data_IF_150086858726
#
_entry.id   IF_150086858726
#
_cell.length_a   1.000
_cell.length_b   1.000
_cell.length_c   1.000
_cell.angle_alpha   90.00
_cell.angle_beta   90.00
_cell.angle_gamma   90.00
#
_symmetry.space_group_name_H-M   'P 1'
#
loop_
_entity.id
_entity.type
_entity.pdbx_description
1 polymer ?
#
# COMPACT_ATOMS: atom_id res chain seq x y z
N UNK A 1 -8.61 51.78 -46.52
CA UNK A 1 -8.68 50.39 -46.87
C UNK A 1 -8.63 50.05 -45.38
N UNK A 2 -8.73 49.90 -44.04
CA UNK A 2 -9.05 49.11 -43.17
C UNK A 2 -9.04 47.68 -42.87
N UNK A 3 -8.15 46.89 -42.88
CA UNK A 3 -7.90 45.46 -42.55
C UNK A 3 -7.77 45.04 -41.06
N UNK A 4 -9.50 44.36 -41.02
CA UNK A 4 -9.60 43.53 -39.60
C UNK A 4 -8.92 42.36 -39.46
N UNK A 5 -7.76 42.58 -38.68
CA UNK A 5 -7.80 41.18 -38.28
C UNK A 5 -8.09 40.47 -37.42
N UNK A 6 -8.69 39.09 -37.56
CA UNK A 6 -9.68 38.03 -36.99
C UNK A 6 -8.45 37.95 -35.96
N UNK A 7 -8.67 37.98 -34.83
CA UNK A 7 -8.34 36.81 -33.59
C UNK A 7 -9.03 35.85 -33.31
N UNK A 8 -8.54 34.28 -33.79
CA UNK A 8 -8.55 33.33 -33.64
C UNK A 8 -8.11 32.57 -32.07
N UNK A 9 -8.84 32.63 -31.26
CA UNK A 9 -8.94 32.45 -30.11
C UNK A 9 -9.07 30.95 -29.87
N UNK A 10 -8.31 29.55 -29.55
CA UNK A 10 -8.13 28.06 -29.74
C UNK A 10 -8.48 28.70 -28.68
N UNK A 11 -9.68 27.95 -28.03
CA UNK A 11 -10.09 26.91 -26.21
C UNK A 11 -9.85 25.69 -26.16
N UNK A 12 -8.27 25.74 -25.81
CA UNK A 12 -7.55 24.46 -25.28
C UNK A 12 -8.41 23.78 -24.13
N UNK A 13 -9.58 22.66 -24.54
CA UNK A 13 -10.10 21.73 -23.77
C UNK A 13 -8.99 21.13 -23.28
N UNK A 14 -8.93 20.99 -22.11
CA UNK A 14 -8.06 19.94 -21.31
C UNK A 14 -8.78 18.59 -21.20
N UNK A 15 -8.20 17.67 -22.51
CA UNK A 15 -8.94 16.42 -22.20
C UNK A 15 -7.58 15.88 -21.58
N UNK A 16 -8.34 15.46 -19.97
CA UNK A 16 -7.62 14.07 -19.60
C UNK A 16 -6.60 13.07 -20.48
N UNK A 17 -6.20 13.29 -20.30
CA UNK A 17 -4.93 11.90 -21.32
C UNK A 17 -4.57 10.82 -19.66
N UNK A 18 -5.39 9.93 -19.62
CA UNK A 18 -4.32 8.94 -18.71
C UNK A 18 -3.39 9.05 -19.19
N UNK A 19 -2.27 9.33 -18.24
CA UNK A 19 -0.97 9.06 -18.19
C UNK A 19 -1.14 6.90 -18.59
N UNK A 20 -0.75 6.86 -19.36
CA UNK A 20 -0.50 5.50 -19.53
C UNK A 20 1.06 5.58 -18.47
N UNK A 21 1.43 4.95 -17.81
CA UNK A 21 2.88 5.03 -16.77
C UNK A 21 3.11 3.67 -17.80
N UNK A 22 4.43 4.09 -18.85
CA UNK A 22 5.73 3.41 -19.41
C UNK A 22 5.95 2.92 -18.63
N UNK A 23 5.74 1.99 -17.77
CA UNK A 23 6.77 1.23 -17.14
C UNK A 23 7.78 0.15 -17.91
N UNK A 24 9.05 1.59 -17.93
CA UNK A 24 9.79 1.00 -18.31
C UNK A 24 11.02 0.02 -17.53
N UNK A 25 10.87 -0.91 -18.17
CA UNK A 25 11.92 -2.14 -17.21
C UNK A 25 13.04 -1.61 -16.44
N UNK A 26 13.16 -1.26 -15.64
CA UNK A 26 13.93 -1.03 -14.75
C UNK A 26 14.88 -2.14 -14.24
N UNK A 27 16.09 -1.82 -15.67
CA UNK A 27 17.11 -2.71 -14.90
C UNK A 27 17.50 -3.42 -13.74
N UNK A 28 17.06 -4.64 -13.06
CA UNK A 28 17.29 -4.81 -11.86
C UNK A 28 18.36 -4.39 -11.29
N UNK A 29 18.87 -3.67 -10.68
CA UNK A 29 20.27 -3.68 -9.97
C UNK A 29 20.54 -4.99 -9.57
N UNK A 30 21.33 -5.90 -9.72
CA UNK A 30 21.43 -7.39 -8.85
C UNK A 30 22.20 -7.33 -7.60
N UNK A 31 21.98 -5.93 -6.83
CA UNK A 31 22.72 -5.37 -5.39
C UNK A 31 20.74 -5.83 -4.86
N UNK A 32 20.12 -5.91 -5.25
CA UNK A 32 18.51 -5.84 -4.43
C UNK A 32 18.30 -7.32 -4.22
N UNK A 33 19.47 -8.51 -4.56
CA UNK A 33 19.41 -9.68 -4.10
C UNK A 33 19.55 -10.14 -2.66
N UNK A 34 19.05 -9.14 -2.07
CA UNK A 34 19.92 -9.63 -0.03
C UNK A 34 18.85 -8.71 0.44
N UNK A 35 17.97 -8.62 0.01
CA UNK A 35 17.40 -7.82 1.43
C UNK A 35 16.58 -8.54 2.51
N UNK A 36 17.28 -7.95 3.50
CA UNK A 36 16.78 -8.46 5.08
C UNK A 36 15.93 -8.38 5.19
N UNK A 37 14.93 -9.13 5.55
CA UNK A 37 13.88 -9.21 6.15
C UNK A 37 13.66 -8.88 7.06
N UNK A 38 14.45 -9.03 8.04
CA UNK A 38 14.57 -8.76 9.86
C UNK A 38 14.39 -7.65 9.58
N UNK A 39 14.96 -6.85 9.01
CA UNK A 39 15.32 -5.55 8.96
C UNK A 39 13.44 -4.83 9.16
N UNK A 40 12.75 -5.20 8.47
CA UNK A 40 11.51 -5.02 7.78
C UNK A 40 10.59 -5.06 9.37
N UNK A 41 10.11 -3.76 9.78
CA UNK A 41 9.07 -3.56 10.87
C UNK A 41 7.49 -3.55 10.19
N UNK A 42 6.58 -4.09 11.16
CA UNK A 42 5.09 -3.52 10.79
C UNK A 42 5.13 -1.93 11.39
N UNK A 43 4.32 -0.97 10.70
CA UNK A 43 3.90 -0.07 11.43
C UNK A 43 3.74 0.64 12.61
N UNK A 44 3.05 0.29 13.28
CA UNK A 44 2.63 0.27 14.78
C UNK A 44 4.20 0.20 15.38
N UNK A 45 5.18 -0.94 14.91
CA UNK A 45 6.92 -1.04 15.81
C UNK A 45 7.59 0.46 14.97
N UNK A 46 7.29 1.07 14.18
CA UNK A 46 7.82 2.39 13.87
C UNK A 46 7.22 3.13 14.51
N UNK A 47 6.25 3.63 14.84
CA UNK A 47 5.16 4.58 14.92
C UNK A 47 5.32 5.33 15.94
N UNK A 48 5.94 6.70 16.11
CA UNK A 48 6.37 7.21 17.23
C UNK A 48 5.30 7.75 18.31
N UNK A 49 3.67 7.88 17.05
CA UNK A 49 2.83 7.62 17.99
C UNK A 49 1.71 7.42 16.69
N UNK A 50 0.33 7.06 17.85
CA UNK A 50 -1.09 6.87 17.44
C UNK A 50 -1.93 7.46 17.89
N UNK A 51 -2.79 7.99 16.96
CA UNK A 51 -3.95 8.99 17.28
C UNK A 51 -4.78 7.98 16.32
N UNK A 52 -6.40 7.30 17.69
CA UNK A 52 -7.33 6.92 17.35
C UNK A 52 -8.26 8.22 16.76
N UNK A 53 -9.02 7.75 15.89
CA UNK A 53 -10.05 9.06 14.81
C UNK A 53 -11.50 9.20 16.24
N UNK A 54 -11.32 9.55 17.23
CA UNK A 54 -12.39 9.75 17.48
C UNK A 54 -13.59 10.70 16.89
N UNK A 55 -14.32 10.04 16.80
CA UNK A 55 -15.92 9.92 16.14
C UNK A 55 -16.34 11.40 16.76
N UNK A 56 -17.03 12.96 15.66
CA UNK A 56 -18.19 13.75 16.43
C UNK A 56 -19.29 13.50 16.18
N UNK A 57 -19.82 13.25 17.56
CA UNK A 57 -21.35 13.17 17.26
C UNK A 57 -22.54 13.93 16.56
N UNK A 58 -23.04 13.84 15.78
CA UNK A 58 -23.89 15.17 15.31
C UNK A 58 -24.40 14.89 13.92
N UNK A 59 -24.02 14.40 12.93
CA UNK A 59 -24.13 14.09 11.36
C UNK A 59 -24.27 13.24 10.64
N UNK A 60 -24.74 13.50 9.82
CA UNK A 60 -24.52 11.89 8.57
C UNK A 60 -23.34 11.28 7.75
N UNK A 61 -22.11 12.65 8.73
CA UNK A 61 -20.64 12.69 8.11
C UNK A 61 -19.86 12.39 9.20
N UNK A 62 -18.91 10.79 9.21
CA UNK A 62 -18.19 10.67 10.31
C UNK A 62 -17.27 11.67 10.49
N UNK A 63 -17.13 12.87 11.29
CA UNK A 63 -15.88 13.64 11.40
C UNK A 63 -15.07 13.43 12.23
N UNK A 64 -13.95 13.35 12.12
CA UNK A 64 -12.30 13.38 13.45
C UNK A 64 -11.82 14.68 13.35
N UNK A 65 -11.36 14.70 14.93
CA UNK A 65 -10.55 16.38 14.82
C UNK A 65 -9.78 16.01 15.71
N UNK A 66 -8.57 16.15 15.22
CA UNK A 66 -7.18 16.18 16.36
C UNK A 66 -6.83 17.21 16.46
N UNK A 67 -6.46 17.53 17.60
CA UNK A 67 -5.42 18.65 18.12
C UNK A 67 -4.16 18.27 18.51
N UNK A 68 -3.17 17.90 18.19
CA UNK A 68 -1.75 17.33 18.77
C UNK A 68 -0.77 18.24 18.06
N UNK A 69 0.14 18.15 18.66
CA UNK A 69 1.65 18.87 18.39
C UNK A 69 3.02 18.47 18.36
N UNK A 70 3.08 18.00 16.80
CA UNK A 70 4.24 17.39 16.76
C UNK A 70 5.39 18.22 16.06
N UNK A 71 6.73 17.90 15.64
CA UNK A 71 7.61 18.86 15.06
C UNK A 71 7.58 18.24 13.75
N UNK A 72 7.27 18.23 12.52
CA UNK A 72 7.20 17.18 11.27
C UNK A 72 8.24 17.92 10.55
N UNK A 73 8.89 18.71 10.04
CA UNK A 73 9.72 19.61 9.47
C UNK A 73 10.99 19.52 10.47
N UNK A 74 11.21 18.82 11.69
CA UNK A 74 12.50 18.53 12.74
C UNK A 74 13.06 20.81 12.58
N UNK A 75 12.24 21.29 12.49
CA UNK A 75 13.16 22.93 13.32
C UNK A 75 13.08 23.44 14.72
N UNK A 76 12.93 22.28 15.17
CA UNK A 76 12.29 22.50 16.75
C UNK A 76 11.32 23.30 17.81
N UNK A 77 10.41 23.61 16.78
CA UNK A 77 9.37 24.46 16.60
C UNK A 77 7.94 23.07 16.68
N UNK A 78 6.87 23.05 17.87
CA UNK A 78 5.96 22.07 17.08
C UNK A 78 4.88 22.77 16.26
N UNK A 79 4.46 21.83 15.38
CA UNK A 79 3.13 21.84 14.61
C UNK A 79 1.94 21.64 15.11
N UNK A 80 1.18 22.72 15.11
CA UNK A 80 -0.40 22.55 15.16
C UNK A 80 -0.93 21.72 14.44
N UNK A 81 -1.87 20.65 14.10
CA UNK A 81 -1.98 19.29 13.56
C UNK A 81 -3.65 19.63 13.64
N UNK A 82 -4.44 19.66 12.85
CA UNK A 82 -6.31 19.86 12.81
C UNK A 82 -6.61 18.99 11.54
N UNK A 83 -6.73 17.78 12.01
CA UNK A 83 -7.56 16.99 11.07
C UNK A 83 -8.88 17.32 11.15
N UNK A 84 -9.60 17.25 9.89
CA UNK A 84 -10.92 17.03 9.47
C UNK A 84 -11.32 16.08 8.37
N UNK A 85 -11.33 14.87 8.81
CA UNK A 85 -11.63 13.69 8.38
C UNK A 85 -13.22 13.50 7.44
N UNK A 86 -13.15 13.43 6.81
CA UNK A 86 -15.02 13.43 6.32
C UNK A 86 -15.04 12.39 5.56
N UNK A 87 -16.36 11.59 6.15
CA UNK A 87 -16.39 10.08 5.28
C UNK A 87 -17.95 10.36 5.30
N UNK A 88 -18.62 9.63 4.55
CA UNK A 88 -20.33 9.31 4.16
C UNK A 88 -20.61 8.12 3.97
N UNK A 89 -20.10 7.14 4.20
CA UNK A 89 -20.69 5.42 3.61
C UNK A 89 -20.19 5.65 1.90
N UNK A 90 -20.63 5.23 0.98
CA UNK A 90 -20.23 5.03 -0.54
C UNK A 90 -20.13 6.18 -1.19
N UNK A 91 -20.41 7.70 -0.57
CA UNK A 91 -19.98 8.81 -1.17
C UNK A 91 -18.56 9.79 -0.42
N UNK A 92 -17.59 9.36 -1.68
CA UNK A 92 -16.27 9.87 -1.18
C UNK A 92 -16.58 12.01 -0.80
N UNK A 93 -15.95 12.18 0.17
CA UNK A 93 -16.38 13.25 0.78
C UNK A 93 -14.64 13.89 0.81
N UNK A 94 -14.20 15.14 0.72
CA UNK A 94 -12.68 15.73 0.60
C UNK A 94 -12.72 15.75 2.29
N UNK A 95 -11.75 14.85 2.85
CA UNK A 95 -11.00 15.34 3.92
C UNK A 95 -10.35 16.75 3.87
N UNK A 96 -10.34 17.26 5.14
CA UNK A 96 -9.10 18.36 4.64
C UNK A 96 -7.92 18.27 5.93
N UNK A 97 -6.97 17.94 5.67
CA UNK A 97 -5.50 17.93 7.12
C UNK A 97 -5.24 19.14 6.64
N UNK A 98 -5.44 19.85 8.18
CA UNK A 98 -4.24 21.37 8.20
C UNK A 98 -3.24 20.71 9.03
N UNK A 99 -1.83 22.06 8.79
CA UNK A 99 -0.47 21.80 9.80
C UNK A 99 -0.68 23.11 9.90
N UNK A 100 -0.28 23.83 10.44
CA UNK A 100 -0.09 25.23 10.64
C UNK A 100 -1.39 26.06 9.60
N UNK A 101 -0.77 26.47 9.14
CA UNK A 101 -1.43 27.42 7.90
C UNK A 101 -1.38 26.31 6.67
N UNK A 102 -0.59 25.20 6.70
CA UNK A 102 -1.16 24.68 5.49
C UNK A 102 -2.50 23.69 5.58
N UNK A 103 -2.71 23.13 4.19
CA UNK A 103 -3.80 22.48 4.11
C UNK A 103 -3.29 21.04 2.58
N UNK A 104 -4.03 20.15 2.53
CA UNK A 104 -4.47 19.89 1.58
C UNK A 104 -5.62 18.76 1.67
N UNK A 105 -6.65 18.77 0.64
CA UNK A 105 -7.66 17.92 0.07
C UNK A 105 -7.17 16.74 -0.12
N UNK A 106 -7.79 15.54 0.67
CA UNK A 106 -7.85 14.18 0.18
C UNK A 106 -9.11 13.34 0.18
N UNK A 107 -9.57 12.79 -0.50
CA UNK A 107 -10.75 11.57 -0.19
C UNK A 107 -10.33 10.18 0.38
N UNK A 108 -10.68 10.15 1.17
CA UNK A 108 -10.49 8.54 1.88
C UNK A 108 -12.03 7.93 2.06
N UNK A 109 -12.16 6.51 1.87
CA UNK A 109 -13.12 5.42 1.81
C UNK A 109 -13.56 4.84 2.84
N UNK A 110 -12.89 4.78 4.13
CA UNK A 110 -13.09 4.09 5.83
C UNK A 110 -11.67 4.20 6.45
N UNK A 111 -11.48 5.45 6.53
CA UNK A 111 -10.15 5.94 7.55
C UNK A 111 -10.67 5.88 9.02
N UNK A 112 -9.63 5.25 9.40
CA UNK A 112 -9.87 4.91 10.87
C UNK A 112 -8.71 4.94 12.08
N UNK A 113 -7.18 5.15 11.57
CA UNK A 113 -6.17 5.32 12.31
C UNK A 113 -5.16 6.02 11.21
N UNK A 114 -4.67 7.15 12.38
CA UNK A 114 -3.54 7.54 11.80
C UNK A 114 -1.95 7.41 12.64
N UNK A 115 -1.14 7.43 12.08
CA UNK A 115 0.40 7.04 12.45
C UNK A 115 1.08 8.03 12.91
N UNK A 116 2.02 8.79 13.30
CA UNK A 116 3.03 9.40 13.14
C UNK A 116 4.27 8.87 13.07
N UNK A 117 4.96 8.91 12.17
CA UNK A 117 5.92 8.01 11.22
C UNK A 117 7.36 8.35 11.33
N UNK A 118 8.42 8.14 11.47
CA UNK A 118 9.77 8.73 10.74
C UNK A 118 10.27 7.72 9.86
N UNK A 119 9.65 7.90 8.48
CA UNK A 119 10.31 6.95 7.28
C UNK A 119 11.38 6.95 6.68
N UNK A 120 12.26 7.64 7.34
CA UNK A 120 13.73 7.73 7.07
C UNK A 120 14.52 8.87 8.11
N UNK A 121 14.91 8.11 8.59
CA UNK A 121 15.50 8.22 10.12
C UNK A 121 17.04 9.50 9.63
N UNK A 122 17.64 9.16 8.80
CA UNK A 122 18.69 10.12 8.02
C UNK A 122 18.06 11.65 7.50
N UNK A 123 16.77 11.43 7.07
CA UNK A 123 15.98 12.70 6.70
C UNK A 123 15.73 14.14 8.20
N UNK A 124 14.77 14.75 7.58
CA UNK A 124 14.47 15.92 8.45
C UNK A 124 13.16 15.86 8.29
N UNK A 125 12.12 15.17 8.57
CA UNK A 125 11.22 14.82 8.12
C UNK A 125 10.20 13.83 9.33
N UNK A 126 10.04 14.27 9.72
CA UNK A 126 8.25 13.03 10.05
C UNK A 126 7.03 12.91 9.76
N UNK A 127 6.21 11.80 9.00
CA UNK A 127 5.50 11.62 8.32
C UNK A 127 4.34 11.60 9.11
N UNK A 128 2.97 11.36 8.32
CA UNK A 128 1.95 10.93 9.25
C UNK A 128 1.57 10.26 8.27
N UNK A 129 0.79 9.29 8.32
CA UNK A 129 -0.07 8.39 7.41
C UNK A 129 -1.42 7.92 8.41
N UNK A 130 -2.14 8.08 7.12
CA UNK A 130 -3.62 7.61 7.69
C UNK A 130 -4.60 6.32 7.17
N UNK A 131 -4.71 5.35 7.98
CA UNK A 131 -4.74 3.88 7.59
C UNK A 131 -6.26 3.87 6.85
N UNK A 132 -6.54 3.85 5.86
CA UNK A 132 -8.09 3.45 5.44
C UNK A 132 -8.47 2.19 5.15
N UNK A 133 -9.06 1.62 5.58
CA UNK A 133 -9.58 0.18 5.40
C UNK A 133 -10.28 -0.20 3.86
N UNK A 134 -10.54 0.51 3.33
CA UNK A 134 -11.31 0.67 1.91
C UNK A 134 -12.13 -0.06 2.04
N UNK A 135 -12.82 -0.04 0.74
CA UNK A 135 -14.42 -0.43 0.79
C UNK A 135 -13.78 -2.09 0.41
N UNK A 136 -14.36 -3.12 0.82
CA UNK A 136 -14.59 -4.57 0.65
C UNK A 136 -13.27 -5.46 1.05
N UNK A 137 -11.97 -4.66 2.18
CA UNK A 137 -11.54 -4.72 3.06
C UNK A 137 -10.00 -4.20 2.22
N UNK A 138 -9.93 -3.69 1.79
CA UNK A 138 -9.03 -2.76 0.80
C UNK A 138 -7.92 -1.80 1.28
N UNK A 139 -7.50 -2.31 2.00
CA UNK A 139 -7.28 -1.96 3.25
C UNK A 139 -5.44 -0.80 2.20
N UNK A 140 -5.26 0.40 2.62
CA UNK A 140 -4.30 1.29 2.10
C UNK A 140 -3.72 1.87 3.10
N UNK A 141 -2.45 2.64 2.83
CA UNK A 141 -1.67 3.46 3.86
C UNK A 141 -1.30 4.54 2.73
N UNK A 142 -2.15 5.86 3.45
CA UNK A 142 -1.21 7.11 2.54
C UNK A 142 -0.96 7.99 3.78
N UNK A 143 0.24 8.21 2.77
CA UNK A 143 1.34 8.92 3.46
C UNK A 143 1.76 10.51 2.92
N UNK A 144 1.78 11.60 4.13
CA UNK A 144 1.95 12.64 3.99
C UNK A 144 3.11 13.67 4.70
N UNK A 145 3.52 14.47 4.10
CA UNK A 145 4.72 14.80 4.50
C UNK A 145 4.76 16.65 5.19
N UNK A 146 4.83 17.09 5.70
CA UNK A 146 4.78 18.19 5.88
C UNK A 146 6.64 19.44 6.11
N UNK A 147 6.40 20.11 5.09
CA UNK A 147 7.96 20.54 4.54
C UNK A 147 8.09 21.81 5.89
N UNK A 148 7.20 22.15 6.73
CA UNK A 148 7.56 23.47 7.06
C UNK A 148 6.37 24.65 6.51
N UNK A 149 6.59 24.29 5.34
CA UNK A 149 5.49 25.46 4.40
C UNK A 149 4.20 24.49 3.41
N UNK A 150 4.14 23.08 3.52
CA UNK A 150 3.07 22.82 2.50
C UNK A 150 3.23 21.26 3.17
N UNK A 151 1.94 20.50 2.51
CA UNK A 151 1.91 19.02 2.86
C UNK A 151 1.61 18.71 1.69
N UNK A 152 2.73 17.63 1.57
CA UNK A 152 2.77 17.04 0.69
C UNK A 152 2.18 15.70 0.40
N UNK A 153 1.57 15.26 -0.51
CA UNK A 153 1.38 13.66 -0.50
C UNK A 153 2.11 12.71 -0.90
N UNK A 154 2.33 11.67 -0.67
CA UNK A 154 4.37 11.32 -1.01
C UNK A 154 3.43 9.83 -1.90
N UNK A 155 2.25 9.22 -1.66
CA UNK A 155 1.84 8.11 -1.95
C UNK A 155 1.22 7.53 -1.06
N UNK A 156 0.23 6.72 -2.07
CA UNK A 156 -0.70 5.44 -1.54
C UNK A 156 0.13 3.99 -1.10
N UNK A 157 0.30 3.52 -0.20
CA UNK A 157 0.89 2.01 -0.53
C UNK A 157 -0.34 0.56 -0.12
N UNK A 158 -1.11 -0.48 -0.61
CA UNK A 158 -1.92 -0.75 -0.17
C UNK A 158 -1.62 -2.15 0.57
N UNK A 159 -2.43 -2.23 1.32
CA UNK A 159 -2.24 -3.62 2.26
C UNK A 159 -1.45 -3.26 3.23
N UNK A 160 -0.48 -4.01 3.76
CA UNK A 160 0.30 -3.87 5.44
C UNK A 160 1.48 -3.83 5.12
N UNK A 161 2.02 -2.79 4.81
CA UNK A 161 3.79 -2.81 4.64
C UNK A 161 4.33 -2.75 5.78
N UNK A 162 5.70 -3.29 5.30
CA UNK A 162 6.71 -2.86 6.54
C UNK A 162 7.68 -2.39 6.08
N UNK A 163 8.33 -1.54 7.00
CA UNK A 163 9.44 -0.27 6.94
C UNK A 163 10.49 -0.72 7.85
N UNK A 164 11.64 -0.11 6.98
CA UNK A 164 12.61 -0.54 7.39
C UNK A 164 13.26 0.90 8.83
N UNK A 165 12.66 2.10 8.70
CA UNK A 165 12.96 3.60 9.19
C UNK A 165 14.24 3.52 8.07
N UNK A 166 14.52 3.71 7.29
CA UNK A 166 15.44 3.79 6.59
C UNK A 166 15.38 4.75 4.85
N UNK A 167 13.81 4.66 4.74
CA UNK A 167 13.32 5.09 3.80
C UNK A 167 12.44 4.22 2.98
N UNK A 168 13.10 2.63 3.25
CA UNK A 168 12.34 1.46 2.50
C UNK A 168 10.91 0.55 3.26
N UNK A 169 10.38 0.26 1.95
CA UNK A 169 9.43 -0.76 2.50
C UNK A 169 8.72 -1.77 1.57
N UNK A 170 8.32 -3.07 2.21
CA UNK A 170 7.94 -4.49 1.55
C UNK A 170 7.04 -3.26 1.39
N UNK A 171 6.24 -3.75 0.03
CA UNK A 171 5.11 -3.25 -0.33
C UNK A 171 4.37 -4.32 -0.99
N UNK A 172 4.92 -5.86 -0.91
CA UNK A 172 3.95 -6.88 -1.55
C UNK A 172 4.98 -8.38 -1.23
N UNK A 173 4.52 -8.94 -0.51
CA UNK A 173 5.30 -10.49 0.07
C UNK A 173 4.05 -11.41 0.03
N UNK A 174 4.79 -12.78 -0.03
CA UNK A 174 4.06 -13.98 0.53
C UNK A 174 4.87 -14.27 2.10
N UNK A 175 4.62 -13.72 2.76
CA UNK A 175 4.58 -13.59 4.48
C UNK A 175 4.65 -15.03 4.76
N UNK A 176 3.38 -16.12 4.60
CA UNK A 176 2.94 -17.38 5.34
C UNK A 176 4.06 -18.03 4.67
N UNK A 177 5.01 -18.21 4.11
CA UNK A 177 6.15 -18.81 4.15
C UNK A 177 7.25 -18.22 4.12
N UNK A 178 8.31 -19.45 4.67
CA UNK A 178 9.79 -18.89 4.88
C UNK A 178 10.97 -19.73 4.18
N UNK A 179 11.79 -19.02 3.44
CA UNK A 179 12.15 -17.69 3.08
C UNK A 179 10.72 -16.71 2.77
N UNK A 180 10.04 -15.25 3.59
CA UNK A 180 9.25 -14.51 2.75
C UNK A 180 9.31 -14.57 1.13
N UNK A 181 8.85 -14.64 0.26
CA UNK A 181 8.67 -14.10 -0.98
C UNK A 181 8.31 -12.64 -1.33
N UNK A 182 9.25 -11.43 -1.65
CA UNK A 182 9.04 -10.35 -1.93
C UNK A 182 9.08 -10.26 -3.29
N UNK A 183 7.53 -9.57 -3.89
CA UNK A 183 7.42 -9.04 -4.86
C UNK A 183 7.59 -7.68 -5.27
N UNK A 184 7.83 -6.67 -4.51
CA UNK A 184 7.52 -5.25 -4.29
C UNK A 184 8.27 -4.55 -3.47
N UNK A 185 8.93 -3.70 -2.99
CA UNK A 185 9.66 -2.69 -2.52
C UNK A 185 9.43 -1.71 -2.80
N UNK A 186 8.93 -1.06 -1.89
CA UNK A 186 9.27 0.95 -2.06
C UNK A 186 10.58 1.89 -1.76
N UNK A 187 10.43 2.88 -2.20
CA UNK A 187 11.35 3.81 -1.71
C UNK A 187 10.76 4.92 -1.30
N UNK A 188 10.97 6.26 -0.32
CA UNK A 188 10.74 7.24 -0.16
C UNK A 188 11.91 7.57 -0.70
N UNK A 189 11.57 8.47 -2.34
CA UNK A 189 12.92 9.63 -2.86
C UNK A 189 12.02 11.23 -2.96
N UNK A 190 12.66 11.94 -1.75
CA UNK A 190 12.32 13.25 -1.79
C UNK A 190 10.56 13.17 -1.66
N UNK A 191 10.08 13.40 -2.44
CA UNK A 191 8.67 14.00 -2.40
C UNK A 191 7.40 12.91 -2.96
N UNK A 192 7.73 11.73 -3.11
CA UNK A 192 7.28 10.98 -4.03
C UNK A 192 7.91 8.97 -3.44
N UNK A 193 6.93 8.39 -3.51
CA UNK A 193 7.31 6.77 -3.40
C UNK A 193 7.43 6.01 -4.60
N UNK A 194 8.64 5.29 -4.70
CA UNK A 194 9.07 4.88 -6.17
C UNK A 194 9.13 3.29 -5.66
N UNK A 195 8.09 2.77 -6.28
CA UNK A 195 8.09 1.40 -6.13
C UNK A 195 8.65 0.35 -7.04
N UNK A 196 10.08 -0.72 -7.14
CA UNK A 196 10.35 -1.86 -7.84
C UNK A 196 9.61 -2.83 -7.29
N UNK A 197 9.47 -3.48 -8.89
CA UNK A 197 9.16 -4.90 -8.60
C UNK A 197 10.10 -5.96 -8.93
N UNK A 198 10.38 -6.95 -8.33
CA UNK A 198 11.45 -7.96 -8.02
C UNK A 198 10.93 -9.93 -8.83
N UNK A 199 12.34 -10.01 -9.09
CA UNK A 199 12.36 -11.39 -9.69
C UNK A 199 11.39 -11.83 -9.05
N UNK A 200 10.35 -12.62 -9.27
CA UNK A 200 10.25 -13.49 -8.35
C UNK A 200 10.55 -14.68 -8.78
N UNK A 201 11.15 -15.55 -9.99
CA UNK A 201 11.56 -16.51 -10.96
C UNK A 201 12.40 -17.39 -9.83
N UNK A 202 13.21 -16.66 -9.33
CA UNK A 202 14.18 -17.67 -8.11
C UNK A 202 13.59 -18.17 -7.21
N UNK A 203 12.13 -17.89 -7.00
CA UNK A 203 11.76 -18.59 -5.50
C UNK A 203 10.89 -19.62 -6.59
N UNK A 204 10.93 -19.90 -7.52
CA UNK A 204 9.60 -21.06 -8.23
C UNK A 204 10.53 -22.30 -7.95
N UNK A 205 9.88 -23.08 -7.94
CA UNK A 205 10.27 -24.80 -7.96
C UNK A 205 11.16 -24.75 -6.78
N UNK A 206 10.49 -24.26 -5.45
CA UNK A 206 11.74 -24.29 -3.93
C UNK A 206 10.33 -24.71 -3.35
N UNK A 207 10.75 -25.51 -2.11
CA UNK A 207 10.36 -26.11 -0.78
C UNK A 207 10.10 -24.79 0.25
N UNK A 208 8.96 -24.22 0.66
CA UNK A 208 8.95 -23.65 1.71
C UNK A 208 8.08 -24.35 2.98
N UNK A 209 8.68 -23.41 4.11
CA UNK A 209 8.00 -23.56 5.51
C UNK A 209 6.75 -23.10 5.68
N UNK A 210 5.68 -23.53 5.64
CA UNK A 210 4.60 -22.67 6.32
C UNK A 210 5.12 -21.91 7.70
N UNK A 211 4.80 -20.17 8.08
CA UNK A 211 5.07 -19.91 9.37
C UNK A 211 3.94 -20.06 10.29
N UNK A 212 3.20 -20.26 9.99
CA UNK A 212 1.61 -20.03 10.90
C UNK A 212 0.21 -20.99 10.15
N UNK A 213 -0.67 -21.36 11.18
CA UNK A 213 -1.84 -22.11 10.62
C UNK A 213 -2.88 -20.79 9.97
N UNK A 214 -2.87 -20.89 8.66
CA UNK A 214 -3.91 -19.65 7.71
C UNK A 214 -4.81 -20.68 7.24
N UNK A 215 -6.14 -20.15 6.91
CA UNK A 215 -7.37 -20.48 6.26
C UNK A 215 -6.69 -19.37 4.59
N UNK A 216 -7.27 -20.64 3.45
CA UNK A 216 -7.02 -19.71 2.24
C UNK A 216 -7.71 -20.92 1.77
N UNK A 217 -8.06 -20.61 0.56
CA UNK A 217 -9.21 -21.45 -0.56
C UNK A 217 -8.14 -22.33 -1.49
N UNK A 218 -8.11 -23.53 -1.13
CA UNK A 218 -7.29 -24.72 -1.70
C UNK A 218 -8.23 -25.62 -2.74
N UNK A 219 -7.64 -25.24 -4.07
CA UNK A 219 -8.25 -26.48 -4.81
C UNK A 219 -7.65 -27.49 -5.60
N UNK A 220 -7.46 -28.61 -5.45
CA UNK A 220 -6.83 -29.64 -6.03
C UNK A 220 -7.15 -29.37 -7.61
N UNK A 221 -6.03 -29.95 -8.24
CA UNK A 221 -5.73 -29.91 -9.66
C UNK A 221 -4.26 -30.89 -10.23
N UNK A 222 -5.30 -32.19 -10.93
CA UNK A 222 -4.11 -32.20 -11.80
C UNK A 222 -3.10 -32.00 -13.21
N UNK A 223 -3.83 -30.93 -13.04
CA UNK A 223 -3.12 -29.69 -14.47
C UNK A 223 -4.33 -28.69 -14.22
N UNK A 224 -3.33 -27.71 -14.32
CA UNK A 224 -3.93 -26.70 -13.87
C UNK A 224 -4.60 -25.82 -14.72
N UNK A 225 -5.49 -24.82 -14.91
CA UNK A 225 -6.17 -24.09 -15.91
C UNK A 225 -5.82 -23.22 -16.02
N UNK A 226 -5.29 -23.05 -17.61
CA UNK A 226 -4.92 -21.65 -17.53
C UNK A 226 -5.37 -20.12 -17.43
N UNK A 227 -6.78 -20.20 -17.52
CA UNK A 227 -7.55 -19.24 -16.98
C UNK A 227 -8.25 -19.21 -15.72
N UNK A 228 -7.34 -19.85 -14.75
CA UNK A 228 -7.66 -19.73 -13.43
C UNK A 228 -8.51 -18.34 -12.67
N UNK A 229 -9.71 -18.56 -12.08
CA UNK A 229 -10.38 -17.59 -12.02
C UNK A 229 -10.54 -17.58 -10.19
N UNK A 230 -10.36 -16.96 -9.35
CA UNK A 230 -10.87 -17.30 -7.84
C UNK A 230 -12.52 -17.20 -7.90
N UNK A 231 -13.10 -17.95 -7.30
CA UNK A 231 -14.27 -17.94 -7.00
C UNK A 231 -14.73 -18.17 -5.53
N UNK A 232 -16.19 -17.56 -5.09
CA UNK A 232 -16.37 -17.61 -4.13
C UNK A 232 -17.47 -18.85 -3.32
N UNK A 233 -17.14 -20.03 -4.14
CA UNK A 233 -17.85 -21.26 -4.12
C UNK A 233 -16.66 -22.10 -3.66
N UNK A 234 -15.78 -21.72 -3.47
CA UNK A 234 -14.93 -22.85 -2.70
C UNK A 234 -14.71 -22.67 -1.54
N UNK A 235 -14.40 -23.90 -0.48
CA UNK A 235 -14.63 -23.73 0.78
C UNK A 235 -12.92 -23.31 0.88
N UNK A 236 -12.77 -22.44 2.66
CA UNK A 236 -11.17 -22.33 2.89
C UNK A 236 -10.85 -23.50 3.55
N UNK A 237 -9.62 -24.17 3.16
CA UNK A 237 -9.26 -25.35 3.72
C UNK A 237 -7.77 -24.87 4.65
N UNK A 238 -7.86 -24.99 6.36
CA UNK A 238 -6.65 -24.93 6.48
C UNK A 238 -5.21 -25.39 6.24
N UNK A 239 -4.32 -24.82 6.07
CA UNK A 239 -3.12 -24.71 5.59
C UNK A 239 -2.15 -24.83 6.92
N UNK A 240 -1.94 -25.94 7.72
CA UNK A 240 -1.10 -25.84 8.96
C UNK A 240 -0.33 -25.36 8.99
N UNK A 241 0.82 -24.21 10.05
CA UNK A 241 1.80 -24.15 10.33
C UNK A 241 2.79 -25.30 9.93
N UNK A 242 4.28 -25.32 9.66
CA UNK A 242 5.20 -26.56 9.60
C UNK A 242 4.93 -27.16 8.46
N UNK A 243 4.22 -27.14 7.66
CA UNK A 243 3.50 -27.61 6.31
C UNK A 243 4.90 -27.18 5.65
N UNK A 244 5.43 -27.84 4.71
CA UNK A 244 6.11 -27.85 3.57
C UNK A 244 5.28 -27.52 2.12
N UNK A 245 5.31 -26.63 1.26
CA UNK A 245 4.55 -26.09 0.11
C UNK A 245 5.95 -25.83 -1.04
N UNK A 246 5.58 -26.17 -1.88
CA UNK A 246 6.22 -26.11 -3.07
C UNK A 246 5.77 -25.65 -3.99
N UNK A 247 5.74 -23.91 -3.97
CA UNK A 247 5.43 -22.99 -5.00
C UNK A 247 5.80 -23.21 -6.12
N UNK A 248 5.14 -23.63 -7.44
CA UNK A 248 5.28 -24.12 -8.70
C UNK A 248 5.12 -22.90 -10.03
N UNK A 249 4.44 -21.61 -9.40
CA UNK A 249 3.84 -21.10 -10.19
C UNK A 249 3.45 -19.93 -9.35
N UNK A 250 3.43 -18.85 -9.82
CA UNK A 250 2.85 -17.68 -9.09
C UNK A 250 2.15 -16.65 -9.99
N UNK A 251 0.54 -16.54 -9.77
CA UNK A 251 0.03 -15.11 -10.72
C UNK A 251 0.42 -14.07 -10.23
N UNK A 252 0.67 -13.29 -10.96
CA UNK A 252 0.27 -11.48 -10.35
C UNK A 252 -0.63 -10.60 -10.66
N UNK A 253 -0.89 -9.72 -10.85
CA UNK A 253 -1.91 -8.56 -10.97
C UNK A 253 -0.88 -7.63 -10.58
N UNK A 254 -0.21 -6.90 -11.94
CA UNK A 254 0.97 -5.97 -11.06
C UNK A 254 2.19 -6.86 -10.55
N UNK A 255 2.22 -6.01 -9.24
CA UNK A 255 3.10 -6.58 -8.10
C UNK A 255 1.95 -7.57 -6.84
N UNK A 256 0.84 -7.40 -6.78
CA UNK A 256 -0.04 -8.29 -6.44
C UNK A 256 -0.35 -9.61 -6.87
N UNK A 257 0.19 -10.90 -6.04
CA UNK A 257 -0.19 -11.89 -5.64
C UNK A 257 -1.34 -12.81 -5.81
N UNK A 258 -1.93 -13.30 -6.91
CA UNK A 258 -3.74 -13.36 -7.36
C UNK A 258 -3.73 -15.06 -6.74
N UNK A 259 -2.95 -15.84 -6.86
CA UNK A 259 -2.70 -17.61 -6.94
C UNK A 259 -1.89 -17.77 -6.80
N UNK A 260 -1.57 -19.20 -6.51
CA UNK A 260 -0.03 -19.66 -5.85
C UNK A 260 -0.51 -21.07 -6.73
N UNK A 261 0.28 -21.62 -7.77
CA UNK A 261 -0.18 -23.63 -8.02
C UNK A 261 1.23 -23.54 -6.74
N UNK A 262 0.84 -24.85 -6.49
CA UNK A 262 1.42 -25.24 -5.07
C UNK A 262 1.45 -26.91 -4.91
N UNK A 263 2.26 -27.62 -4.13
CA UNK A 263 2.69 -28.94 -4.08
C UNK A 263 2.72 -28.86 -3.00
N UNK A 264 1.43 -29.49 -2.28
CA UNK A 264 1.69 -29.81 -0.49
C UNK A 264 2.22 -31.05 -0.16
N UNK A 265 2.69 -31.34 0.94
CA UNK A 265 3.47 -32.82 1.40
C UNK A 265 3.37 -34.08 1.24
N UNK A 266 1.55 -33.95 0.73
CA UNK A 266 1.27 -35.48 0.78
C UNK A 266 1.41 -35.47 -0.49
N UNK A 267 2.12 -34.53 -1.37
CA UNK A 267 2.22 -34.52 -3.21
C UNK A 267 0.61 -34.29 -3.75
N UNK A 268 -0.30 -33.40 -3.25
CA UNK A 268 -1.02 -33.29 -3.87
C UNK A 268 -0.91 -31.48 -4.08
N UNK A 269 -1.55 -31.67 -5.72
CA UNK A 269 -1.20 -30.04 -6.56
C UNK A 269 -2.44 -29.49 -6.41
N UNK A 270 -2.12 -28.46 -6.53
CA UNK A 270 -3.47 -27.88 -6.52
C UNK A 270 -2.95 -26.33 -6.78
N UNK A 271 -4.56 -25.05 -6.65
CA UNK A 271 -4.37 -23.70 -6.78
C UNK A 271 -4.63 -23.38 -4.94
N UNK A 272 -3.69 -22.44 -4.61
CA UNK A 272 -3.81 -21.52 -3.25
C UNK A 272 -4.01 -20.12 -3.80
N UNK A 273 -5.34 -19.79 -3.27
CA UNK A 273 -5.01 -18.21 -3.32
C UNK A 273 -6.10 -17.77 -2.28
N UNK A 274 -5.74 -16.14 -1.90
CA UNK A 274 -6.29 -15.51 -0.78
C UNK A 274 -7.18 -14.78 -1.53
N UNK A 275 -8.52 -14.39 -1.01
CA UNK A 275 -9.35 -13.23 -0.94
C UNK A 275 -8.26 -11.92 -0.88
N UNK A 276 -8.56 -11.02 -2.18
CA UNK A 276 -8.21 -9.76 -1.49
C UNK A 276 -9.16 -9.02 -1.56
N UNK A 277 -10.11 -8.97 -1.56
CA UNK A 277 -11.45 -8.01 -1.81
C UNK A 277 -11.79 -8.13 -3.16
N UNK A 278 -12.97 -6.66 -3.28
CA UNK A 278 -13.68 -7.07 -4.45
C UNK A 278 -13.41 -6.07 -5.25
#
# INVERSE_FOLDING_TARGET
>A
MSKIKFIIIFLAIGLCSCATINIDKIETDENMSNIDIELFMNIDKLAIDFIELEEIEGDELKSYSIKENYDFDCDGKKDLVNFLIKFRGSRLNKSVLQINDSFIEYEFHNPYEIYVIDLDTKDKFVEFTIHDDGPSGDSSFTFFRYTGKKILLLGQVTGYPKLDGNGHMITSSANFVSPAIIFEIAEVTGSNIIYTVIDHTKYLNKEYKVCYDFNAYFKEYDTIPKNFMPAYDIEETLIAKDSIIKIKHIELEGSVPCWYEVELDDGINGILYFWLGD
#
